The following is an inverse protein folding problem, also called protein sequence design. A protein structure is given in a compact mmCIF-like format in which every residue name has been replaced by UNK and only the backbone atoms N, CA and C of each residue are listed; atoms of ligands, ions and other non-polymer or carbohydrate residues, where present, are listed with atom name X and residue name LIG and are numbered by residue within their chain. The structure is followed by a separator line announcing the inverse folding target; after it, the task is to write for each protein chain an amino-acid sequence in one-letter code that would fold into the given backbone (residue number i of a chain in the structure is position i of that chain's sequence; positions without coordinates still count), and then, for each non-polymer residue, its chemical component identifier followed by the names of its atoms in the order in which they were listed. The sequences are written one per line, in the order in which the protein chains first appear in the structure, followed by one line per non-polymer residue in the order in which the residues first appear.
data_IF_760034772406
#
_entry.id   IF_760034772406
#
_cell.length_a   1.000
_cell.length_b   1.000
_cell.length_c   1.000
_cell.angle_alpha   90.00
_cell.angle_beta   90.00
_cell.angle_gamma   90.00
#
_symmetry.space_group_name_H-M   'P 1'
#
loop_
_entity.id
_entity.type
_entity.pdbx_description
1 polymer ?
#
# COMPACT_ATOMS: atom_id res chain seq x y z
N UNK A 1 10.85 3.61 -15.02
CA UNK A 1 10.41 2.35 -14.37
C UNK A 1 9.51 2.61 -13.67
N UNK A 2 8.87 3.85 -13.01
CA UNK A 2 7.45 3.73 -12.52
C UNK A 2 5.77 2.97 -13.50
N UNK A 3 6.17 3.44 -14.72
CA UNK A 3 5.59 3.01 -16.21
C UNK A 3 5.55 1.30 -16.34
N UNK A 4 6.90 0.68 -15.95
CA UNK A 4 7.02 -0.65 -15.89
C UNK A 4 5.56 -1.25 -14.69
N UNK A 5 6.02 -0.96 -13.26
CA UNK A 5 5.20 -1.15 -12.31
C UNK A 5 3.89 -0.97 -12.62
N UNK A 6 3.40 0.30 -13.49
CA UNK A 6 2.17 0.51 -13.78
C UNK A 6 1.33 0.03 -14.52
N UNK A 7 2.14 -0.40 -15.62
CA UNK A 7 2.10 -1.77 -16.58
C UNK A 7 2.03 -2.84 -15.98
N UNK A 8 2.66 -3.59 -15.11
CA UNK A 8 2.33 -4.83 -14.57
C UNK A 8 1.04 -4.92 -13.44
N UNK A 9 0.76 -3.80 -12.65
CA UNK A 9 0.08 -3.86 -11.24
C UNK A 9 -1.57 -3.61 -12.63
N UNK A 10 -1.68 -2.96 -13.66
CA UNK A 10 -2.99 -2.52 -13.96
C UNK A 10 -3.29 -2.97 -15.20
N UNK A 11 -2.30 -3.27 -15.98
CA UNK A 11 -2.54 -4.22 -17.56
C UNK A 11 -2.37 -5.65 -17.11
N UNK A 12 -1.49 -6.29 -16.77
CA UNK A 12 -1.15 -7.38 -16.69
C UNK A 12 -1.63 -8.16 -15.13
N UNK A 13 -1.84 -7.66 -14.02
CA UNK A 13 -2.09 -8.23 -13.13
C UNK A 13 -1.12 -9.06 -12.71
N UNK A 14 0.25 -8.94 -12.75
CA UNK A 14 1.28 -9.64 -12.40
C UNK A 14 2.65 -8.79 -11.99
N UNK A 15 3.09 -8.62 -10.83
CA UNK A 15 4.22 -7.81 -10.52
C UNK A 15 5.54 -8.33 -10.45
N UNK A 16 6.74 -7.85 -10.67
CA UNK A 16 7.85 -8.67 -10.31
C UNK A 16 8.32 -7.84 -8.79
N UNK A 17 8.03 -8.66 -7.84
CA UNK A 17 7.94 -8.22 -6.60
C UNK A 17 8.97 -8.44 -5.65
N UNK A 18 10.25 -8.36 -6.52
CA UNK A 18 11.76 -8.33 -5.97
C UNK A 18 12.53 -7.04 -6.44
N UNK A 19 12.04 -6.09 -5.20
CA UNK A 19 12.85 -4.15 -5.77
C UNK A 19 13.98 -4.66 -5.50
N UNK A 20 15.28 -5.55 -5.35
CA UNK A 20 16.67 -5.60 -5.46
C UNK A 20 17.54 -4.70 -6.50
N UNK A 21 17.81 -3.97 -6.71
CA UNK A 21 18.50 -3.07 -7.57
C UNK A 21 19.44 -3.43 -8.60
N UNK A 22 19.76 -4.78 -8.30
CA UNK A 22 20.82 -5.85 -8.96
C UNK A 22 20.00 -6.45 -10.09
N UNK A 23 18.45 -5.93 -10.00
CA UNK A 23 17.22 -6.98 -10.81
C UNK A 23 17.47 -6.23 -12.08
N UNK A 24 17.96 -4.75 -11.91
CA UNK A 24 17.36 -3.51 -12.62
C UNK A 24 18.77 -2.89 -13.23
N UNK A 25 18.83 -3.05 -14.89
CA UNK A 25 19.74 -2.45 -15.90
C UNK A 25 19.40 -1.46 -16.57
N UNK A 26 19.59 -0.02 -16.29
CA UNK A 26 19.55 0.94 -17.78
C UNK A 26 20.71 1.04 -18.33
N UNK A 27 20.29 0.51 -19.96
CA UNK A 27 20.73 1.04 -20.88
C UNK A 27 21.74 2.36 -21.65
N UNK A 28 22.91 2.25 -21.82
CA UNK A 28 22.69 3.30 -22.51
C UNK A 28 22.38 3.97 -23.75
N UNK A 29 20.99 3.58 -24.15
CA UNK A 29 19.95 3.78 -24.39
C UNK A 29 18.77 4.31 -24.07
N UNK A 30 18.60 4.39 -22.50
CA UNK A 30 17.49 4.72 -21.52
C UNK A 30 16.77 3.53 -21.41
N UNK A 31 17.14 2.46 -21.41
CA UNK A 31 15.68 1.75 -21.76
C UNK A 31 16.00 0.62 -20.22
N UNK A 32 14.67 0.55 -20.03
CA UNK A 32 15.09 -0.57 -18.76
C UNK A 32 15.16 -2.10 -18.33
N UNK A 33 16.10 -2.81 -18.69
CA UNK A 33 16.48 -4.33 -18.48
C UNK A 33 15.57 -4.42 -17.43
N UNK A 34 15.42 -5.96 -17.27
CA UNK A 34 14.95 -6.55 -15.82
C UNK A 34 15.67 -8.00 -16.37
N UNK A 35 16.58 -8.28 -15.48
CA UNK A 35 17.41 -9.62 -15.73
C UNK A 35 16.71 -10.73 -14.70
N UNK A 36 16.12 -10.68 -13.56
CA UNK A 36 14.98 -11.23 -13.02
C UNK A 36 14.27 -11.93 -12.85
N UNK A 37 13.33 -13.09 -12.90
CA UNK A 37 12.05 -12.61 -12.37
C UNK A 37 11.51 -14.30 -12.13
N UNK A 38 12.17 -14.63 -10.86
CA UNK A 38 12.22 -15.51 -10.16
C UNK A 38 11.53 -15.39 -9.40
N UNK A 39 11.19 -13.93 -9.25
CA UNK A 39 9.93 -13.59 -7.84
C UNK A 39 8.59 -12.53 -8.75
N UNK A 40 7.76 -13.35 -9.41
CA UNK A 40 6.54 -12.74 -10.20
C UNK A 40 4.89 -13.22 -9.08
N UNK A 41 4.47 -12.00 -8.78
CA UNK A 41 3.33 -12.27 -8.01
C UNK A 41 1.95 -11.75 -9.46
N UNK A 42 1.12 -13.33 -9.29
CA UNK A 42 0.04 -12.54 -9.89
C UNK A 42 -0.98 -12.19 -8.46
N UNK A 43 -1.67 -11.08 -9.63
CA UNK A 43 -2.85 -10.57 -8.56
C UNK A 43 -3.86 -10.93 -9.11
N UNK A 44 -4.68 -11.37 -8.06
CA UNK A 44 -6.04 -11.79 -8.26
C UNK A 44 -6.56 -11.00 -8.19
N UNK A 45 -8.10 -11.14 -9.10
CA UNK A 45 -8.92 -9.98 -9.83
C UNK A 45 -9.75 -9.19 -8.62
N UNK A 46 -10.35 -9.83 -7.88
CA UNK A 46 -10.87 -9.44 -6.86
C UNK A 46 -10.10 -8.60 -5.71
N UNK A 47 -9.17 -9.09 -5.89
CA UNK A 47 -7.94 -8.48 -4.69
C UNK A 47 -7.69 -7.23 -5.18
N UNK A 48 -7.23 -7.42 -6.29
CA UNK A 48 -7.09 -5.99 -7.02
C UNK A 48 -8.27 -4.78 -7.07
N UNK A 49 -9.11 -5.00 -7.65
CA UNK A 49 -10.07 -4.50 -7.32
C UNK A 49 -10.72 -3.80 -6.55
N UNK A 50 -10.51 -4.42 -5.19
CA UNK A 50 -10.63 -3.71 -3.55
C UNK A 50 -9.27 -3.28 -3.30
N UNK A 51 -8.23 -3.48 -3.86
CA UNK A 51 -6.81 -2.89 -3.10
C UNK A 51 -6.54 -1.12 -3.64
N UNK A 52 -6.63 -1.17 -5.40
CA UNK A 52 -6.77 0.12 -5.96
C UNK A 52 -7.94 1.44 -5.32
N UNK A 53 -9.11 0.57 -5.06
CA UNK A 53 -10.09 1.70 -4.86
C UNK A 53 -9.09 2.53 -3.19
N UNK A 54 -8.56 1.92 -2.63
CA UNK A 54 -7.61 2.81 -1.52
C UNK A 54 -7.00 3.82 -1.87
N UNK A 55 -6.86 4.49 -3.34
CA UNK A 55 -5.95 5.06 -4.11
C UNK A 55 -6.82 6.39 -4.95
N UNK A 56 -8.31 5.68 -4.67
CA UNK A 56 -9.25 6.65 -5.64
C UNK A 56 -8.91 8.10 -4.56
N UNK A 57 -9.19 9.00 -5.49
CA UNK A 57 -9.01 10.64 -4.85
C UNK A 57 -10.01 10.72 -4.08
N UNK A 58 -11.54 10.34 -3.89
CA UNK A 58 -12.23 10.38 -3.00
C UNK A 58 -12.34 9.41 -1.34
N UNK A 59 -11.51 8.34 -1.74
CA UNK A 59 -11.31 7.51 -0.85
C UNK A 59 -11.19 8.31 1.19
N UNK A 60 -10.54 8.82 1.02
CA UNK A 60 -10.05 9.57 2.58
C UNK A 60 -11.22 10.40 2.91
N UNK A 61 -11.87 10.89 2.01
CA UNK A 61 -13.12 11.50 2.51
C UNK A 61 -14.47 10.87 2.31
N UNK A 62 -14.87 9.39 1.77
CA UNK A 62 -15.68 8.84 1.59
C UNK A 62 -16.01 7.69 2.51
N UNK A 63 -16.70 7.93 3.40
CA UNK A 63 -16.91 6.91 4.28
C UNK A 63 -17.86 5.74 3.92
N UNK A 64 -18.85 5.61 3.12
CA UNK A 64 -19.02 4.81 3.00
C UNK A 64 -18.22 3.83 1.83
N UNK A 65 -17.71 4.02 1.22
CA UNK A 65 -16.37 3.56 0.79
C UNK A 65 -15.45 2.87 1.52
N UNK A 66 -14.62 3.75 2.94
CA UNK A 66 -13.85 3.21 2.87
C UNK A 66 -14.78 2.02 4.40
N UNK A 67 -15.95 1.80 4.57
CA UNK A 67 -16.19 0.87 5.39
C UNK A 67 -16.21 -0.61 4.68
N UNK A 68 -17.03 -0.29 3.33
CA UNK A 68 -17.06 -1.46 2.25
C UNK A 68 -15.20 -2.13 2.25
N UNK A 69 -14.26 -1.26 1.59
CA UNK A 69 -13.17 -1.64 0.97
C UNK A 69 -12.11 -2.11 2.55
N UNK A 70 -12.37 -1.54 3.86
CA UNK A 70 -11.72 -2.30 5.01
C UNK A 70 -12.26 -3.23 5.46
N UNK A 71 -13.62 -3.82 5.59
CA UNK A 71 -14.34 -5.04 5.21
C UNK A 71 -13.79 -6.34 4.47
N UNK A 72 -13.73 -5.87 3.16
CA UNK A 72 -13.37 -6.75 1.98
C UNK A 72 -12.00 -6.72 1.92
N UNK A 73 -11.01 -5.89 2.46
CA UNK A 73 -9.44 -5.92 2.62
C UNK A 73 -9.06 -6.17 4.31
N UNK A 74 -10.39 -6.85 4.90
CA UNK A 74 -10.20 -7.14 6.45
C UNK A 74 -9.24 -6.91 7.15
N UNK A 75 -9.22 -5.20 6.88
CA UNK A 75 -8.23 -3.82 8.01
C UNK A 75 -8.98 -4.21 9.67
N UNK A 76 -10.22 -4.26 9.19
CA UNK A 76 -11.31 -4.02 10.76
C UNK A 76 -11.67 -5.23 11.10
N UNK A 77 -11.64 -6.27 12.18
CA UNK A 77 -12.17 -7.58 12.50
C UNK A 77 -13.63 -7.17 13.14
N UNK A 78 -14.53 -8.38 12.75
CA UNK A 78 -15.57 -8.15 13.17
C UNK A 78 -16.25 -8.13 14.66
N UNK A 79 -14.78 -8.71 15.14
CA UNK A 79 -15.19 -8.64 16.73
C UNK A 79 -14.24 -7.79 17.39
N UNK A 80 -14.10 -6.95 16.29
CA UNK A 80 -13.45 -5.25 17.13
C UNK A 80 -14.20 -4.47 17.86
N UNK A 81 -14.22 -4.32 19.07
CA UNK A 81 -14.97 -3.22 19.83
C UNK A 81 -14.89 -2.04 19.10
N UNK A 82 -15.99 -0.96 19.77
CA UNK A 82 -15.95 0.43 19.15
C UNK A 82 -14.54 0.86 18.56
N UNK A 83 -14.14 1.43 19.87
CA UNK A 83 -12.35 1.52 20.51
C UNK A 83 -11.17 1.34 19.50
N UNK A 84 -11.68 -0.24 19.32
CA UNK A 84 -10.38 -1.12 18.35
C UNK A 84 -10.90 -0.14 17.10
N UNK A 85 -12.22 -0.45 16.25
CA UNK A 85 -12.51 0.01 14.98
C UNK A 85 -11.65 1.09 14.68
N UNK A 86 -12.19 2.25 15.98
CA UNK A 86 -11.52 3.64 15.23
C UNK A 86 -10.37 3.89 15.38
N UNK A 87 -9.80 3.08 16.23
CA UNK A 87 -7.74 3.68 16.14
C UNK A 87 -7.61 2.95 15.05
N UNK A 88 -8.01 1.18 14.92
CA UNK A 88 -7.13 1.03 13.44
C UNK A 88 -7.64 1.59 12.27
N UNK A 89 -9.42 2.18 12.22
CA UNK A 89 -9.64 2.74 11.01
C UNK A 89 -8.58 4.28 10.87
N UNK A 90 -8.44 5.00 12.20
CA UNK A 90 -7.89 6.22 11.65
C UNK A 90 -6.60 6.21 11.68
N UNK A 91 -5.62 5.08 12.29
CA UNK A 91 -3.97 4.35 11.59
C UNK A 91 -4.63 3.97 9.97
N UNK A 92 -4.66 3.32 9.57
CA UNK A 92 -4.80 2.59 8.52
C UNK A 92 -5.42 4.21 7.40
N UNK A 93 -6.09 5.04 7.52
CA UNK A 93 -6.11 6.48 7.39
C UNK A 93 -5.07 7.17 7.01
N UNK A 94 -4.40 7.11 7.78
CA UNK A 94 -3.06 8.14 7.84
C UNK A 94 -2.53 7.33 7.17
N UNK A 95 -1.87 6.22 7.78
CA UNK A 95 -1.20 5.43 6.49
C UNK A 95 -1.51 5.50 4.88
N UNK A 96 -2.79 5.17 4.36
CA UNK A 96 -3.17 5.69 3.18
C UNK A 96 -2.97 7.42 2.47
N UNK A 97 -3.21 8.07 3.64
CA UNK A 97 -2.46 9.36 3.15
C UNK A 97 -0.87 9.50 3.10
N UNK A 98 -0.25 8.81 3.81
CA UNK A 98 1.00 9.46 4.21
C UNK A 98 1.50 8.52 2.79
N UNK A 99 1.02 7.28 2.38
CA UNK A 99 1.39 6.37 1.47
C UNK A 99 0.95 6.83 0.04
N UNK A 100 0.24 7.71 0.13
CA UNK A 100 -1.02 7.76 -1.21
C UNK A 100 -0.10 9.08 -1.75
N UNK A 101 0.70 10.08 -0.85
CA UNK A 101 0.86 11.37 -1.13
C UNK A 101 1.74 11.46 -2.85
N UNK A 102 2.80 10.30 -3.48
CA UNK A 102 3.02 10.35 -4.54
C UNK A 102 2.52 9.94 -5.31
N UNK A 103 0.85 9.11 -5.89
CA UNK A 103 -0.07 9.47 -6.49
C UNK A 103 -0.82 9.76 -6.63
N UNK A 104 -0.89 10.94 -5.40
CA UNK A 104 -1.86 11.98 -5.39
C UNK A 104 -1.29 13.99 -6.26
N UNK A 105 0.25 13.70 -6.61
CA UNK A 105 0.31 14.27 -7.07
C UNK A 105 1.04 14.09 -9.15
N UNK A 106 1.08 15.28 -9.27
CA UNK A 106 1.45 14.92 -10.74
C UNK A 106 3.26 14.87 -10.64
N UNK A 107 4.05 15.98 -9.96
CA UNK A 107 5.22 15.12 -9.77
C UNK A 107 5.72 15.27 -8.54
N UNK A 108 6.39 14.25 -8.10
CA UNK A 108 6.45 13.71 -6.71
C UNK A 108 7.99 13.68 -6.51
N UNK A 109 9.07 14.83 -5.27
CA UNK A 109 10.47 14.53 -4.85
C UNK A 109 10.17 14.07 -4.02
N UNK A 110 10.96 12.08 -4.05
CA UNK A 110 11.72 10.99 -3.33
C UNK A 110 13.01 11.83 -2.83
N UNK A 111 13.48 12.75 -2.57
CA UNK A 111 14.45 13.43 -1.82
C UNK A 111 14.20 14.02 -0.91
N UNK A 112 13.18 14.51 -1.11
CA UNK A 112 12.60 15.40 -0.03
C UNK A 112 12.78 14.20 1.62
N UNK A 113 13.35 14.97 2.30
CA UNK A 113 13.72 14.29 3.66
C UNK A 113 12.49 14.43 4.58
N UNK A 114 11.51 15.43 4.74
CA UNK A 114 10.57 15.30 5.19
C UNK A 114 9.45 14.06 5.10
N UNK A 115 9.74 14.07 3.58
CA UNK A 115 8.96 13.25 3.49
C UNK A 115 8.93 11.55 4.20
N UNK A 116 9.97 11.38 4.38
CA UNK A 116 10.74 10.28 5.10
C UNK A 116 10.57 10.33 6.29
N UNK A 117 11.13 11.82 7.09
CA UNK A 117 10.97 11.89 8.59
C UNK A 117 9.37 11.62 8.97
N UNK A 118 8.23 12.50 8.32
CA UNK A 118 7.25 11.70 8.73
C UNK A 118 6.35 10.45 8.32
N UNK A 119 6.86 9.68 7.48
CA UNK A 119 6.84 8.05 7.53
C UNK A 119 7.33 7.69 8.64
N UNK A 120 8.65 7.89 9.19
CA UNK A 120 9.54 7.51 10.40
C UNK A 120 8.59 7.50 11.79
N UNK A 121 8.12 9.03 12.12
CA UNK A 121 7.30 9.06 13.07
C UNK A 121 6.13 8.77 12.97
N UNK A 122 5.29 8.75 11.84
CA UNK A 122 4.15 7.56 12.11
C UNK A 122 4.73 6.33 12.37
N UNK A 123 5.32 5.55 11.96
CA UNK A 123 6.03 4.43 12.11
C UNK A 123 6.16 4.49 13.69
N UNK A 124 7.32 5.24 14.26
CA UNK A 124 7.18 5.20 15.70
C UNK A 124 6.06 5.69 17.06
N UNK A 125 5.25 6.28 16.14
CA UNK A 125 4.22 6.88 16.51
C UNK A 125 3.05 5.64 17.35
N UNK A 126 2.61 4.98 15.89
CA UNK A 126 1.67 3.79 15.79
C UNK A 126 2.33 2.17 16.33
N UNK A 127 3.52 2.52 16.65
CA UNK A 127 4.57 1.51 17.51
C UNK A 127 4.36 1.80 19.02
N UNK A 128 3.91 2.79 19.28
CA UNK A 128 3.91 3.06 21.18
C UNK A 128 2.28 2.67 21.37
N UNK A 129 1.46 2.55 20.04
CA UNK A 129 -0.09 2.30 20.29
C UNK A 129 -0.48 0.86 20.98
N UNK A 130 -1.09 0.77 22.04
CA UNK A 130 -1.05 -0.72 23.11
C UNK A 130 -1.67 -1.58 22.15
N UNK A 131 -3.33 -1.30 21.48
CA UNK A 131 -4.35 -2.28 21.02
C UNK A 131 -3.11 -2.77 19.54
N UNK A 132 -2.49 -1.54 18.98
CA UNK A 132 -1.66 -2.34 17.94
C UNK A 132 -0.95 -3.33 18.21
N UNK A 133 -0.25 -2.93 19.28
CA UNK A 133 0.93 -4.14 20.26
C UNK A 133 0.10 -5.52 20.43
N UNK A 134 -1.30 -5.03 20.92
CA UNK A 134 -1.69 -6.39 21.50
C UNK A 134 -2.49 -6.97 21.03
N UNK A 135 -3.19 -6.61 19.17
CA UNK A 135 -3.96 -7.08 18.73
C UNK A 135 -3.33 -8.59 18.03
N UNK A 136 -3.93 -9.61 18.36
CA UNK A 136 -3.73 -10.94 17.95
C UNK A 136 -4.52 -11.44 16.73
N UNK A 137 -5.38 -10.36 16.11
CA UNK A 137 -6.80 -10.37 14.94
C UNK A 137 -5.82 -10.64 13.75
N UNK A 138 -5.57 -11.72 12.64
CA UNK A 138 -5.11 -10.99 11.73
C UNK A 138 -5.68 -9.99 10.93
N UNK A 139 -4.77 -8.92 10.41
CA UNK A 139 -5.34 -7.61 9.67
C UNK A 139 -5.06 -7.74 7.93
N UNK A 140 -5.77 -7.69 6.81
CA UNK A 140 -5.28 -7.74 5.84
C UNK A 140 -5.93 -9.00 5.17
N UNK A 141 -5.58 -8.84 3.73
CA UNK A 141 -6.09 -10.21 3.26
C UNK A 141 -4.62 -10.72 2.62
N UNK A 142 -4.63 -12.12 2.51
CA UNK A 142 -3.25 -13.16 2.54
C UNK A 142 -2.71 -12.51 0.68
N UNK A 143 -3.31 -12.16 -0.28
CA UNK A 143 -2.90 -11.65 -1.29
C UNK A 143 -2.35 -9.97 -1.01
N UNK A 144 -2.37 -9.81 -0.26
CA UNK A 144 -1.91 -8.17 -0.06
C UNK A 144 -0.40 -8.94 0.90
N UNK A 145 -0.37 -10.25 1.02
CA UNK A 145 1.31 -10.52 1.73
C UNK A 145 1.66 -11.21 0.75
N UNK A 146 3.02 -10.88 0.60
CA UNK A 146 4.18 -11.53 -0.70
C UNK A 146 3.44 -11.35 -2.00
#
# INVERSE_FOLDING_TARGET
MWDFYQFQMHELKAVHADPHPGNFIITPDYKLGIIDFGCVKVIPHDFYESYFRLLEKDFLTNEAKQAIVFKDLRFLDDNDTAREREIFKNVFLQMLELLGRPFRSEFFDFSDKAYFESLFAFGEETSKIKELRTSNKPRGVRDALY
#
